data_IF_222052207891
#
_entry.id   IF_222052207891
#
_cell.length_a   1.000
_cell.length_b   1.000
_cell.length_c   1.000
_cell.angle_alpha   90.00
_cell.angle_beta   90.00
_cell.angle_gamma   90.00
#
_symmetry.space_group_name_H-M   'P 1'
#
loop_
_entity.id
_entity.type
_entity.pdbx_description
1 polymer ?
#
# COMPACT_ATOMS: atom_id res chain seq x y z
N UNK A 1 -21.75 22.68 26.35
CA UNK A 1 -21.00 22.67 27.37
C UNK A 1 -20.11 21.19 27.41
N UNK A 2 -21.00 20.07 27.54
CA UNK A 2 -20.54 18.26 28.05
C UNK A 2 -19.69 17.59 26.13
N UNK A 3 -21.11 18.16 25.32
CA UNK A 3 -20.94 17.52 23.83
C UNK A 3 -19.71 18.07 23.21
N UNK A 4 -18.97 19.56 23.51
CA UNK A 4 -17.83 19.82 23.18
C UNK A 4 -16.84 19.68 23.68
N UNK A 5 -16.79 19.01 24.99
CA UNK A 5 -15.33 18.53 25.77
C UNK A 5 -15.36 17.10 25.27
N UNK A 6 -16.55 16.07 24.96
CA UNK A 6 -16.45 15.02 24.33
C UNK A 6 -16.26 14.79 22.77
N UNK A 7 -16.48 16.43 22.10
CA UNK A 7 -15.78 15.90 20.84
C UNK A 7 -13.83 16.77 20.73
N UNK A 8 -13.70 17.33 21.60
CA UNK A 8 -12.39 17.98 22.23
C UNK A 8 -11.41 16.66 22.52
N UNK A 9 -12.07 16.05 23.10
CA UNK A 9 -11.04 14.77 23.83
C UNK A 9 -11.06 13.72 22.69
N UNK A 10 -11.63 13.90 21.71
CA UNK A 10 -12.08 12.57 20.13
C UNK A 10 -10.87 13.46 19.46
N UNK A 11 -10.86 14.26 18.95
CA UNK A 11 -10.00 14.93 18.22
C UNK A 11 -8.41 15.43 18.45
N UNK A 12 -8.06 15.34 19.66
CA UNK A 12 -7.04 15.55 20.43
C UNK A 12 -6.34 13.83 20.16
N UNK A 13 -7.54 12.43 20.71
CA UNK A 13 -6.90 11.75 20.61
C UNK A 13 -6.42 11.18 19.21
N UNK A 14 -7.43 11.69 18.11
CA UNK A 14 -7.24 11.61 16.71
C UNK A 14 -5.47 12.12 15.87
N UNK A 15 -5.55 13.43 16.45
CA UNK A 15 -4.73 13.82 16.38
C UNK A 15 -3.49 13.42 16.80
N UNK A 16 -3.59 12.94 18.14
CA UNK A 16 -1.79 11.78 18.41
C UNK A 16 -1.91 10.49 18.19
N UNK A 17 -3.12 9.82 17.26
CA UNK A 17 -2.66 8.54 16.37
C UNK A 17 -2.24 8.97 15.14
N UNK A 18 -2.70 10.25 14.71
CA UNK A 18 -2.27 10.81 13.36
C UNK A 18 -0.76 10.90 13.77
N UNK A 19 -0.32 11.49 14.43
CA UNK A 19 1.39 11.87 14.37
C UNK A 19 1.87 10.67 14.78
N UNK A 20 1.58 9.66 15.50
CA UNK A 20 1.93 8.08 15.80
C UNK A 20 2.37 7.38 14.54
N UNK A 21 0.87 7.37 13.68
CA UNK A 21 1.16 6.64 12.71
C UNK A 21 1.96 7.47 12.05
N UNK A 22 2.18 8.58 11.70
CA UNK A 22 2.72 9.59 11.12
C UNK A 22 4.41 9.30 10.85
N UNK A 23 4.97 9.22 12.22
CA UNK A 23 6.27 9.18 12.68
C UNK A 23 6.81 7.41 12.12
N UNK A 24 5.67 6.13 12.01
CA UNK A 24 5.62 5.00 12.43
C UNK A 24 6.39 4.96 10.99
N UNK A 25 5.53 5.45 9.80
CA UNK A 25 5.54 5.63 8.90
C UNK A 25 6.68 5.90 7.89
N UNK A 26 7.16 7.36 8.53
CA UNK A 26 8.61 7.70 8.28
C UNK A 26 9.62 7.12 8.73
N UNK A 27 9.58 6.09 9.84
CA UNK A 27 10.73 5.11 10.36
C UNK A 27 10.71 3.85 9.44
N UNK A 28 9.31 3.30 9.05
CA UNK A 28 9.43 2.38 7.65
C UNK A 28 10.02 2.79 7.28
N UNK A 29 9.94 3.69 6.29
CA UNK A 29 9.94 4.24 5.23
C UNK A 29 11.53 4.57 4.60
N UNK A 30 12.42 4.77 6.01
CA UNK A 30 13.73 5.50 5.87
C UNK A 30 14.65 4.16 5.38
N UNK A 31 14.14 2.68 5.38
CA UNK A 31 15.58 1.83 5.00
C UNK A 31 15.29 1.67 4.05
N UNK A 32 13.83 2.28 2.93
CA UNK A 32 13.26 1.68 1.61
C UNK A 32 14.13 2.24 0.81
N UNK A 33 14.24 1.92 -0.26
CA UNK A 33 15.01 1.96 -1.21
C UNK A 33 13.95 3.11 -2.33
N UNK A 34 14.63 4.48 -2.34
CA UNK A 34 14.19 5.83 -2.97
C UNK A 34 12.81 5.48 -4.29
N UNK A 35 13.68 4.60 -5.06
CA UNK A 35 13.06 4.18 -6.29
C UNK A 35 11.44 3.82 -5.95
N UNK A 36 11.51 2.72 -4.92
CA UNK A 36 10.59 1.84 -4.60
C UNK A 36 9.19 2.85 -3.85
N UNK A 37 10.12 3.16 -3.12
CA UNK A 37 9.20 4.56 -2.24
C UNK A 37 8.60 5.08 -3.05
N UNK A 38 8.47 6.20 -4.08
CA UNK A 38 8.26 6.85 -5.38
C UNK A 38 7.44 6.24 -6.05
N UNK A 39 7.33 4.89 -6.18
CA UNK A 39 6.51 3.96 -6.81
C UNK A 39 5.16 4.11 -6.17
N UNK A 40 5.65 3.10 -5.11
CA UNK A 40 4.48 2.92 -4.04
C UNK A 40 3.81 4.57 -3.94
N UNK A 41 4.30 5.33 -3.61
CA UNK A 41 3.63 6.88 -2.94
C UNK A 41 2.51 7.28 -4.24
N UNK A 42 3.47 7.38 -5.75
CA UNK A 42 2.37 7.52 -7.29
C UNK A 42 1.28 6.55 -7.03
N UNK A 43 1.41 5.06 -6.86
CA UNK A 43 0.06 4.52 -6.76
C UNK A 43 -0.64 4.59 -5.80
N UNK A 44 0.09 5.01 -4.41
CA UNK A 44 -1.15 5.10 -3.26
C UNK A 44 -2.36 6.26 -3.20
N UNK A 45 -1.35 7.40 -4.34
CA UNK A 45 -2.09 8.74 -4.15
C UNK A 45 -3.68 8.60 -5.23
N UNK A 46 -3.04 7.17 -6.34
CA UNK A 46 -4.51 7.54 -7.32
C UNK A 46 -5.08 5.80 -6.48
N UNK A 47 -4.38 4.93 -5.98
CA UNK A 47 -5.48 3.53 -5.56
C UNK A 47 -5.52 3.54 -4.37
N UNK A 48 -5.17 4.23 -3.73
CA UNK A 48 -4.84 4.34 -2.25
C UNK A 48 -4.54 3.11 -1.73
N UNK A 49 -5.66 2.13 -0.54
CA UNK A 49 -5.37 1.39 0.01
C UNK A 49 -4.94 0.03 -0.64
N UNK A 50 -5.03 0.10 -2.00
CA UNK A 50 -4.98 -0.67 -2.88
C UNK A 50 -3.85 -0.63 -3.80
N UNK A 51 -2.69 0.31 -3.41
CA UNK A 51 -1.71 0.48 -4.33
C UNK A 51 -0.76 -0.33 -4.13
N UNK A 52 -0.96 -1.85 -2.96
CA UNK A 52 -0.05 -3.33 -3.42
C UNK A 52 -1.17 -4.11 -3.19
N UNK A 53 -1.21 -5.28 -4.13
CA UNK A 53 -2.57 -6.29 -3.90
C UNK A 53 -1.62 -7.69 -4.46
N UNK A 54 -2.54 -8.63 -3.44
CA UNK A 54 -2.09 -9.87 -3.67
C UNK A 54 -2.42 -10.47 -5.54
N UNK A 55 -1.66 -11.23 -6.00
CA UNK A 55 -1.72 -12.34 -6.77
C UNK A 55 -1.85 -13.73 -6.26
N UNK A 56 -3.23 -14.06 -7.10
CA UNK A 56 -3.80 -15.28 -6.30
C UNK A 56 -4.62 -16.07 -7.65
N UNK A 57 -4.45 -17.24 -8.00
CA UNK A 57 -4.63 -18.03 -8.89
C UNK A 57 -4.54 -16.89 -10.84
N UNK A 58 -2.90 -16.79 -10.91
CA UNK A 58 -2.66 -15.62 -11.74
C UNK A 58 -3.78 -14.40 -12.21
N UNK A 59 -4.19 -14.08 -11.07
CA UNK A 59 -5.19 -13.24 -11.33
C UNK A 59 -4.74 -11.53 -10.19
N UNK A 60 -4.65 -10.44 -10.86
CA UNK A 60 -4.43 -9.23 -9.99
C UNK A 60 -5.73 -8.76 -9.33
N UNK A 61 -5.72 -9.06 -7.79
CA UNK A 61 -6.59 -8.99 -6.78
C UNK A 61 -7.24 -7.36 -6.90
N UNK A 62 -6.25 -6.55 -7.22
CA UNK A 62 -6.55 -4.89 -7.36
C UNK A 62 -7.52 -4.94 -8.57
N UNK A 63 -7.46 -5.56 -10.24
CA UNK A 63 -8.36 -4.88 -11.27
C UNK A 63 -9.13 -6.25 -11.62
N UNK A 64 -8.68 -7.11 -11.19
CA UNK A 64 -9.57 -8.94 -11.07
C UNK A 64 -9.34 -9.31 -12.76
N UNK A 65 -8.14 -8.69 -13.06
CA UNK A 65 -7.38 -9.53 -14.61
C UNK A 65 -6.62 -10.03 -14.36
N UNK A 66 -6.59 -11.15 -15.31
CA UNK A 66 -5.18 -12.29 -15.45
C UNK A 66 -4.03 -11.53 -15.95
N UNK A 67 -2.99 -11.35 -15.32
CA UNK A 67 -1.54 -11.28 -15.94
C UNK A 67 -1.51 -12.48 -16.43
N UNK A 68 0.19 -12.11 -17.31
CA UNK A 68 1.02 -13.12 -18.28
C UNK A 68 1.70 -13.96 -17.26
N UNK A 69 2.03 -15.07 -17.75
CA UNK A 69 2.42 -16.10 -17.22
C UNK A 69 4.00 -16.03 -16.74
N UNK A 70 4.72 -14.95 -17.34
CA UNK A 70 6.16 -14.42 -16.89
C UNK A 70 5.89 -13.42 -16.04
N UNK A 71 4.76 -12.60 -16.09
CA UNK A 71 4.89 -11.87 -15.11
C UNK A 71 4.36 -12.52 -13.62
N UNK A 72 3.73 -13.42 -13.40
CA UNK A 72 3.39 -14.77 -12.79
C UNK A 72 4.44 -15.16 -11.88
N UNK A 73 5.11 -15.65 -12.92
CA UNK A 73 6.96 -16.22 -12.65
C UNK A 73 7.62 -14.96 -11.79
N UNK A 74 7.69 -13.74 -12.02
CA UNK A 74 8.85 -13.13 -11.66
C UNK A 74 8.04 -12.43 -10.24
N UNK A 75 6.92 -12.63 -10.37
CA UNK A 75 6.20 -12.07 -8.91
C UNK A 75 6.26 -13.31 -7.68
N UNK A 76 6.51 -14.18 -8.46
CA UNK A 76 6.59 -15.06 -7.33
C UNK A 76 8.46 -15.76 -7.21
N UNK A 77 9.36 -15.02 -7.68
CA UNK A 77 10.61 -14.90 -7.48
C UNK A 77 10.91 -14.24 -6.68
N UNK A 78 10.15 -13.07 -6.37
CA UNK A 78 10.49 -11.90 -5.22
C UNK A 78 11.49 -11.84 -5.25
N UNK A 79 12.27 -10.84 -6.61
CA UNK A 79 13.66 -10.19 -6.22
C UNK A 79 13.60 -9.29 -7.02
N UNK A 80 12.14 -8.75 -7.54
CA UNK A 80 12.04 -7.09 -8.00
C UNK A 80 10.19 -6.93 -7.52
N UNK A 81 10.00 -5.22 -7.72
CA UNK A 81 8.59 -5.37 -7.79
C UNK A 81 7.98 -5.25 -8.64
N UNK A 82 7.71 -6.06 -9.22
CA UNK A 82 6.56 -6.28 -9.98
C UNK A 82 5.61 -5.69 -9.79
N UNK A 83 4.59 -5.10 -11.27
CA UNK A 83 3.32 -4.06 -11.38
C UNK A 83 2.34 -5.40 -12.34
N UNK A 84 0.89 -5.37 -12.42
CA UNK A 84 0.13 -5.61 -12.87
C UNK A 84 0.07 -4.82 -14.44
N UNK A 85 0.34 -5.60 -15.40
CA UNK A 85 0.05 -4.68 -16.53
C UNK A 85 -0.91 -4.22 -16.95
N UNK A 86 -2.05 -4.17 -16.47
CA UNK A 86 -3.30 -3.63 -16.51
C UNK A 86 -3.75 -2.64 -16.07
N UNK A 87 -3.51 -2.57 -14.43
CA UNK A 87 -3.57 -1.66 -13.79
C UNK A 87 -2.59 -0.60 -13.22
N UNK A 88 -1.43 -1.31 -12.93
CA UNK A 88 -0.02 -0.80 -12.70
C UNK A 88 0.16 -0.92 -11.21
N UNK A 89 -0.46 -1.50 -10.82
CA UNK A 89 -0.38 -1.96 -8.99
C UNK A 89 0.66 -3.10 -8.92
N UNK A 90 1.64 -2.58 -7.44
CA UNK A 90 2.78 -3.69 -6.93
C UNK A 90 1.90 -5.30 -7.02
N UNK A 91 2.21 -6.32 -7.21
CA UNK A 91 1.94 -7.62 -7.17
C UNK A 91 2.71 -8.24 -6.01
N UNK A 92 2.37 -8.66 -5.24
CA UNK A 92 3.35 -9.78 -4.14
C UNK A 92 2.61 -10.85 -4.08
N UNK A 93 3.30 -11.85 -4.25
CA UNK A 93 2.70 -13.20 -3.91
C UNK A 93 1.92 -13.64 -2.48
N UNK A 94 0.94 -13.92 -2.77
CA UNK A 94 0.06 -14.07 -0.73
C UNK A 94 0.53 -16.21 -1.04
N UNK A 95 0.50 -16.59 0.02
CA UNK A 95 1.61 -17.72 0.02
C UNK A 95 -0.38 -18.81 0.36
#
# INVERSE_FOLDING_TARGET
ARQITDLDGKANALEAQLRDLTNERAQLASPMAEDALERYDRLFASKGNAAVVALEHEVCTGCHMKITTQTAHRVRNGRELVSCEQCGRILYYAE
#
